data_IF_795256025626
#
_entry.id   IF_795256025626
#
_cell.length_a   1.000
_cell.length_b   1.000
_cell.length_c   1.000
_cell.angle_alpha   90.00
_cell.angle_beta   90.00
_cell.angle_gamma   90.00
#
_symmetry.space_group_name_H-M   'P 1'
#
loop_
_entity.id
_entity.type
_entity.pdbx_description
1 polymer ?
#
# COMPACT_ATOMS: atom_id res chain seq x y z
N UNK A 1 0.08 -17.05 -6.23
CA UNK A 1 -0.61 -16.67 -5.37
C UNK A 1 -1.94 -17.13 -4.91
N UNK A 2 -2.19 -18.20 -5.62
CA UNK A 2 -3.80 -19.15 -4.79
C UNK A 2 -4.70 -18.01 -4.30
N UNK A 3 -5.14 -17.17 -5.92
CA UNK A 3 -6.41 -16.22 -5.55
C UNK A 3 -7.21 -16.41 -6.81
N UNK A 4 -8.40 -16.60 -6.23
CA UNK A 4 -9.65 -16.87 -7.29
C UNK A 4 -10.03 -16.30 -8.62
N UNK A 5 -9.15 -14.87 -8.59
CA UNK A 5 -9.57 -13.91 -10.06
C UNK A 5 -8.01 -13.57 -10.22
N UNK A 6 -7.79 -13.30 -11.11
CA UNK A 6 -6.14 -12.68 -11.75
C UNK A 6 -6.87 -12.11 -13.08
N UNK A 7 -6.31 -10.78 -12.83
CA UNK A 7 -7.24 -9.73 -14.50
C UNK A 7 -5.03 -9.16 -15.35
N UNK A 8 -4.92 -9.80 -16.03
CA UNK A 8 -3.99 -8.88 -16.66
C UNK A 8 -3.73 -7.74 -17.13
N UNK A 9 -2.73 -6.85 -16.86
CA UNK A 9 -2.75 -4.97 -17.40
C UNK A 9 -1.59 -4.98 -17.71
N UNK A 10 -1.06 -3.76 -18.90
CA UNK A 10 -0.25 -3.96 -19.30
C UNK A 10 1.20 -3.51 -18.96
N UNK A 11 1.03 -3.29 -17.63
CA UNK A 11 2.33 -3.08 -16.62
C UNK A 11 1.68 -2.78 -14.59
N UNK A 12 2.66 -3.15 -14.44
CA UNK A 12 2.74 -3.46 -12.82
C UNK A 12 2.45 -1.57 -12.35
N UNK A 13 2.47 -0.71 -12.96
CA UNK A 13 1.70 0.46 -12.33
C UNK A 13 0.35 0.78 -13.02
N UNK A 14 -0.03 -0.12 -14.39
CA UNK A 14 -1.37 -0.39 -14.61
C UNK A 14 -2.03 -0.67 -13.74
N UNK A 15 -1.72 -1.78 -13.08
CA UNK A 15 -2.40 -2.79 -12.26
C UNK A 15 -2.69 -2.49 -10.64
N UNK A 16 -1.63 -0.98 -10.31
CA UNK A 16 -1.77 -0.95 -9.14
C UNK A 16 -2.80 0.43 -9.38
N UNK A 17 -2.83 1.13 -10.43
CA UNK A 17 -3.33 2.05 -10.59
C UNK A 17 -5.20 1.20 -10.92
N UNK A 18 -5.54 0.62 -11.46
CA UNK A 18 -6.64 -0.65 -11.16
C UNK A 18 -7.02 -0.68 -9.74
N UNK A 19 -6.41 -1.56 -9.34
CA UNK A 19 -6.08 -1.82 -7.37
C UNK A 19 -7.11 -0.52 -6.78
N UNK A 20 -6.43 0.54 -6.99
CA UNK A 20 -7.04 2.04 -6.24
C UNK A 20 -7.87 2.75 -6.99
N UNK A 21 -8.28 2.21 -7.82
CA UNK A 21 -10.08 2.70 -8.69
C UNK A 21 -10.66 1.76 -7.83
N UNK A 22 -10.41 0.81 -7.63
CA UNK A 22 -11.53 -0.36 -7.07
C UNK A 22 -11.64 -0.11 -5.50
N UNK A 23 -10.62 0.59 -4.62
CA UNK A 23 -11.02 0.72 -3.65
C UNK A 23 -11.42 2.16 -3.12
N UNK A 24 -12.35 2.92 -4.39
CA UNK A 24 -13.12 4.12 -4.35
C UNK A 24 -12.27 5.01 -3.13
N UNK A 25 -10.99 5.37 -3.13
CA UNK A 25 -10.41 6.19 -2.66
C UNK A 25 -10.43 8.11 -3.50
N UNK A 26 -10.46 8.89 -2.69
CA UNK A 26 -10.71 10.28 -2.97
C UNK A 26 -9.59 11.14 -2.53
N UNK A 27 -10.08 12.75 -2.69
CA UNK A 27 -9.03 13.89 -2.10
C UNK A 27 -8.60 13.88 -0.98
N UNK A 28 -9.51 13.27 0.00
CA UNK A 28 -9.67 13.72 1.98
C UNK A 28 -9.16 11.93 2.39
N UNK A 29 -8.63 11.23 0.95
CA UNK A 29 -7.96 9.66 1.70
C UNK A 29 -6.88 9.95 1.53
N UNK A 30 -6.24 9.41 2.22
CA UNK A 30 -4.57 9.18 2.70
C UNK A 30 -4.36 7.17 2.67
N UNK A 31 -3.41 7.41 2.13
CA UNK A 31 -2.71 6.13 1.46
C UNK A 31 -1.28 5.77 2.37
N UNK A 32 -1.33 4.32 2.86
CA UNK A 32 0.96 4.97 3.69
C UNK A 32 1.33 4.20 2.64
N UNK A 33 1.89 4.52 2.23
CA UNK A 33 3.63 4.49 1.65
C UNK A 33 4.64 4.00 1.77
N UNK A 34 5.44 2.97 1.02
CA UNK A 34 6.69 3.10 1.44
C UNK A 34 7.24 4.51 1.28
N UNK A 35 8.20 4.83 1.26
CA UNK A 35 9.30 5.99 1.38
C UNK A 35 10.75 5.16 0.52
N UNK A 36 10.27 4.20 0.49
CA UNK A 36 12.04 3.52 -0.15
C UNK A 36 10.98 2.81 -1.27
N UNK A 37 11.05 3.00 -2.42
CA UNK A 37 10.07 2.67 -3.39
C UNK A 37 10.19 2.88 -4.63
N UNK A 38 9.43 2.49 -5.84
CA UNK A 38 9.43 3.07 -6.97
C UNK A 38 8.13 4.12 -6.93
N UNK A 39 9.03 5.51 -7.69
CA UNK A 39 7.99 6.52 -7.82
C UNK A 39 6.45 6.62 -8.69
N UNK A 40 6.33 5.14 -8.89
CA UNK A 40 4.98 4.76 -9.41
C UNK A 40 3.92 4.99 -8.45
N UNK A 41 4.36 3.69 -7.08
CA UNK A 41 3.24 3.97 -6.48
C UNK A 41 2.71 5.04 -5.67
N UNK A 42 3.51 6.16 -5.51
CA UNK A 42 3.30 7.47 -4.86
C UNK A 42 2.14 8.36 -6.12
N UNK A 43 2.81 8.12 -7.55
CA UNK A 43 1.78 8.49 -8.47
C UNK A 43 1.07 7.66 -8.44
N UNK A 44 0.47 6.87 -8.50
CA UNK A 44 -0.96 5.81 -8.76
C UNK A 44 -1.91 6.17 -7.85
N UNK A 45 -1.84 6.75 -6.48
CA UNK A 45 -2.10 7.25 -5.27
C UNK A 45 -2.54 8.43 -5.48
N UNK A 46 -1.58 9.93 -6.14
CA UNK A 46 -2.02 10.51 -6.63
C UNK A 46 -3.38 10.69 -8.04
N UNK A 47 -2.99 9.98 -8.43
CA UNK A 47 -3.64 9.66 -9.94
C UNK A 47 -5.14 9.36 -9.34
N UNK A 48 -5.57 8.52 -8.50
CA UNK A 48 -7.04 8.81 -8.14
C UNK A 48 -7.20 9.80 -7.14
N UNK A 49 -6.50 10.79 -6.46
CA UNK A 49 -7.06 12.16 -5.93
C UNK A 49 -6.44 12.14 -4.45
N UNK A 50 -5.38 10.22 -4.18
CA UNK A 50 -5.36 10.37 -2.64
C UNK A 50 -4.16 10.78 -2.58
N UNK A 51 -4.14 11.29 -1.30
CA UNK A 51 -2.64 11.81 -0.61
C UNK A 51 -1.98 10.49 0.10
N UNK A 52 -0.50 10.25 -0.40
CA UNK A 52 0.28 9.01 -0.51
C UNK A 52 1.21 10.06 1.67
N UNK A 53 1.30 9.07 1.93
CA UNK A 53 1.84 9.33 2.97
C UNK A 53 3.10 8.18 3.64
N UNK A 54 4.07 8.50 3.26
CA UNK A 54 5.50 8.02 3.48
C UNK A 54 5.59 7.39 4.93
N UNK A 55 5.73 6.47 4.85
CA UNK A 55 6.49 5.38 6.19
C UNK A 55 7.76 4.99 6.04
N UNK A 56 8.39 5.09 6.87
CA UNK A 56 9.79 4.21 6.81
C UNK A 56 10.66 2.88 6.41
N UNK A 57 11.00 2.55 5.97
CA UNK A 57 11.59 1.01 6.43
C UNK A 57 11.58 0.96 8.09
N UNK A 58 11.76 -0.56 8.24
CA UNK A 58 11.94 -1.10 9.54
C UNK A 58 13.42 -1.66 9.32
N UNK A 59 14.13 -1.82 10.49
CA UNK A 59 15.30 -1.79 10.95
C UNK A 59 15.63 -3.07 10.63
N UNK A 60 16.63 -3.41 9.68
CA UNK A 60 16.99 -4.43 9.03
C UNK A 60 16.23 -5.02 7.53
N UNK A 61 15.40 -4.09 7.05
CA UNK A 61 14.37 -4.14 6.28
C UNK A 61 13.98 -3.22 5.00
N UNK A 62 14.19 -3.59 3.98
CA UNK A 62 13.29 -2.57 3.00
C UNK A 62 12.18 -1.86 2.48
N UNK A 63 11.02 -2.77 3.39
CA UNK A 63 10.07 -2.42 3.61
C UNK A 63 9.30 -2.18 5.01
N UNK A 64 7.92 -0.89 5.29
CA UNK A 64 7.79 -0.53 6.65
C UNK A 64 7.41 -1.97 7.28
N UNK A 65 7.43 -1.91 8.77
CA UNK A 65 6.91 -2.48 9.61
C UNK A 65 5.61 -1.80 9.93
N UNK A 66 4.66 -2.37 10.66
CA UNK A 66 3.54 -2.42 11.41
C UNK A 66 3.56 -1.28 12.10
N UNK A 67 4.82 -1.09 12.85
CA UNK A 67 4.91 0.10 13.65
C UNK A 67 5.13 0.93 13.08
N UNK A 68 5.77 1.46 11.54
CA UNK A 68 6.05 2.28 10.79
C UNK A 68 5.05 2.82 10.76
N UNK A 69 4.16 2.28 10.13
CA UNK A 69 2.63 2.04 9.74
C UNK A 69 1.96 2.80 10.91
N UNK A 70 2.08 2.57 11.70
CA UNK A 70 0.87 2.89 13.02
C UNK A 70 1.69 4.50 13.32
N UNK A 71 2.77 4.61 13.61
CA UNK A 71 2.70 6.00 13.37
C UNK A 71 2.59 6.84 12.48
N UNK A 72 2.33 6.85 11.38
CA UNK A 72 2.06 7.47 10.09
C UNK A 72 0.55 7.41 10.16
N UNK A 73 -0.22 6.94 11.21
CA UNK A 73 -1.79 6.62 10.85
C UNK A 73 -2.72 8.02 11.24
N UNK A 74 -3.63 8.30 10.13
CA UNK A 74 -4.63 9.29 10.59
C UNK A 74 -6.10 8.70 10.63
N UNK A 75 -7.05 9.30 10.69
CA UNK A 75 -7.84 9.08 10.81
C UNK A 75 -8.99 9.27 9.72
N UNK A 76 -7.70 9.96 8.35
CA UNK A 76 -8.18 9.92 7.40
C UNK A 76 -7.34 8.03 6.39
N UNK A 77 -6.93 7.81 6.73
CA UNK A 77 -6.29 6.73 5.84
C UNK A 77 -7.33 5.57 5.96
N UNK A 78 -7.34 5.25 4.42
CA UNK A 78 -7.76 4.45 4.13
C UNK A 78 -7.68 3.12 3.19
N UNK A 79 -6.00 3.02 3.29
CA UNK A 79 -5.42 2.00 2.85
C UNK A 79 -3.84 1.61 3.13
N UNK A 80 -3.36 0.59 2.71
CA UNK A 80 -2.10 0.45 2.84
C UNK A 80 -1.22 0.18 1.63
N UNK A 81 -0.10 0.79 1.30
CA UNK A 81 0.45 -0.29 -0.11
C UNK A 81 1.26 -0.56 0.55
N UNK A 82 1.86 -1.87 0.26
CA UNK A 82 3.48 -2.88 0.56
C UNK A 82 3.84 -3.43 -0.64
N UNK A 83 5.24 -3.32 -0.67
CA UNK A 83 6.15 -3.22 -1.63
C UNK A 83 6.63 -4.67 -1.34
N UNK A 84 7.08 -5.76 -2.21
CA UNK A 84 7.98 -6.64 -1.93
C UNK A 84 9.32 -6.56 -2.80
N UNK A 85 9.63 -5.37 -1.44
CA UNK A 85 10.88 -4.64 -2.20
C UNK A 85 12.31 -5.68 -2.80
N UNK A 86 13.15 -5.38 -3.68
CA UNK A 86 13.77 -6.43 -4.55
C UNK A 86 13.77 -8.44 -4.37
N UNK A 87 12.42 -8.25 -4.35
CA UNK A 87 11.95 -8.91 -4.42
C UNK A 87 12.04 -10.60 -2.48
N UNK A 88 12.21 -9.83 -2.21
CA UNK A 88 11.87 -9.58 -0.31
C UNK A 88 11.02 -9.36 0.33
N UNK A 89 10.25 -10.56 0.39
CA UNK A 89 8.22 -10.90 0.90
C UNK A 89 8.83 -9.35 2.34
N UNK A 90 7.31 -8.61 2.69
CA UNK A 90 7.44 -7.89 3.77
C UNK A 90 7.36 -9.43 5.05
N UNK A 91 8.31 -8.78 5.93
CA UNK A 91 8.43 -10.21 6.85
C UNK A 91 6.89 -9.78 7.70
N UNK A 92 6.60 -8.58 7.95
CA UNK A 92 5.28 -8.07 8.23
C UNK A 92 4.11 -8.25 7.92
N UNK A 93 3.82 -8.96 6.45
CA UNK A 93 2.39 -8.85 5.62
C UNK A 93 1.34 -9.14 6.50
N UNK A 94 1.79 -10.30 7.33
CA UNK A 94 0.34 -10.78 7.85
C UNK A 94 -0.41 -10.03 9.31
N UNK A 95 0.48 -9.61 10.18
CA UNK A 95 0.20 -8.50 11.10
C UNK A 95 -0.72 -6.97 10.46
N UNK A 96 0.30 -6.59 8.94
CA UNK A 96 -0.44 -5.52 8.13
C UNK A 96 -1.86 -6.01 8.14
N UNK A 97 -2.30 -6.86 7.57
CA UNK A 97 -3.39 -7.30 6.70
C UNK A 97 -4.05 -7.55 8.19
N UNK A 98 -3.98 -7.88 9.27
CA UNK A 98 -5.06 -7.96 10.55
C UNK A 98 -4.70 -6.57 10.71
N UNK A 99 -3.82 -5.68 10.74
CA UNK A 99 -4.05 -4.28 11.44
C UNK A 99 -5.14 -3.77 9.87
N UNK A 100 -5.09 -3.74 8.73
CA UNK A 100 -6.13 -3.44 8.10
C UNK A 100 -7.57 -3.86 7.53
N UNK A 101 -7.53 -5.17 8.08
CA UNK A 101 -8.69 -5.81 8.39
C UNK A 101 -9.60 -4.89 9.44
N UNK A 102 -8.64 -5.38 10.45
CA UNK A 102 -9.09 -4.42 11.86
C UNK A 102 -9.62 -3.03 11.48
N UNK A 103 -9.14 -2.00 10.86
CA UNK A 103 -9.57 -0.65 10.30
C UNK A 103 -10.58 -0.56 9.58
N UNK A 104 -10.88 -1.48 8.82
CA UNK A 104 -11.32 -1.67 7.55
C UNK A 104 -10.66 -0.88 6.42
N UNK A 105 -9.63 -1.08 6.31
CA UNK A 105 -8.54 -0.35 5.27
C UNK A 105 -8.13 -1.46 4.58
N UNK A 106 -7.70 -0.99 2.85
CA UNK A 106 -7.25 -2.13 1.73
C UNK A 106 -5.51 -2.02 1.94
N UNK A 107 -5.89 -2.87 1.85
CA UNK A 107 -4.37 -3.46 1.74
C UNK A 107 -4.03 -3.73 0.28
N UNK A 108 -2.65 -3.50 -0.50
CA UNK A 108 -2.23 -3.89 -1.68
C UNK A 108 -0.79 -4.06 -1.48
N UNK A 109 -0.59 -5.05 -2.12
CA UNK A 109 1.15 -5.78 -2.11
C UNK A 109 1.60 -5.23 -3.75
#
# INVERSE_FOLDING_TARGET
YKVPVALPTSSGAAALHVALLACNLGPNDQVLVPSFTMVAVANMVKMVGARPIYCDCAKGSMNPSREELLQKTTPLVKAVIVCHTYGIACRDIEDIAELCRSRGWWLIE
#
